data_IF_843750701734
#
_entry.id   IF_843750701734
#
_cell.length_a   1.000
_cell.length_b   1.000
_cell.length_c   1.000
_cell.angle_alpha   90.00
_cell.angle_beta   90.00
_cell.angle_gamma   90.00
#
_symmetry.space_group_name_H-M   'P 1'
#
loop_
_entity.id
_entity.type
_entity.pdbx_description
1 polymer ?
#
# COMPACT_ATOMS: atom_id res chain seq x y z
N UNK A 1 10.69 -7.34 9.13
CA UNK A 1 10.39 -7.77 10.36
C UNK A 1 9.23 -8.75 10.78
N UNK A 2 9.99 -9.70 11.15
CA UNK A 2 9.07 -10.81 11.67
C UNK A 2 8.58 -10.86 12.66
N UNK A 3 7.03 -11.16 12.86
CA UNK A 3 5.57 -11.14 13.52
C UNK A 3 6.39 -11.35 15.07
N UNK A 4 7.70 -11.73 15.57
CA UNK A 4 8.26 -11.40 16.80
C UNK A 4 8.51 -10.27 17.14
N UNK A 5 8.97 -9.05 16.16
CA UNK A 5 9.19 -7.62 16.09
C UNK A 5 7.93 -6.90 16.70
N UNK A 6 6.77 -7.56 16.74
CA UNK A 6 5.57 -6.78 17.00
C UNK A 6 4.76 -7.80 18.27
N UNK A 7 5.28 -7.79 19.45
CA UNK A 7 5.35 -8.43 20.66
C UNK A 7 3.36 -7.82 20.85
N UNK A 8 3.02 -6.70 20.85
CA UNK A 8 1.53 -6.14 20.24
C UNK A 8 0.62 -7.06 19.84
N UNK A 9 0.74 -7.85 18.47
CA UNK A 9 -0.20 -8.35 17.38
C UNK A 9 -0.12 -9.78 18.41
N UNK A 10 1.07 -10.50 19.04
CA UNK A 10 1.18 -11.46 19.59
C UNK A 10 0.19 -11.84 20.80
N UNK A 11 0.54 -10.97 21.65
CA UNK A 11 -0.57 -10.59 22.85
C UNK A 11 -1.73 -9.82 22.59
N UNK A 12 -2.43 -9.37 21.52
CA UNK A 12 -3.49 -9.35 21.10
C UNK A 12 -4.06 -10.77 20.47
N UNK A 13 -3.34 -11.93 19.79
CA UNK A 13 -3.71 -13.03 19.42
C UNK A 13 -4.47 -13.67 20.24
N UNK A 14 -3.44 -13.67 21.45
CA UNK A 14 -3.45 -14.29 22.77
C UNK A 14 -4.33 -14.18 23.68
N UNK A 15 -4.66 -12.48 23.77
CA UNK A 15 -5.99 -12.14 24.63
C UNK A 15 -7.34 -12.86 23.95
N UNK A 16 -7.17 -12.13 22.59
CA UNK A 16 -8.37 -12.57 21.68
C UNK A 16 -8.60 -14.00 22.00
N UNK A 17 -7.95 -15.46 22.09
CA UNK A 17 -8.13 -16.21 21.84
C UNK A 17 -8.58 -16.85 23.55
N UNK A 18 -7.75 -16.21 24.72
CA UNK A 18 -8.00 -16.18 25.92
C UNK A 18 -10.15 -15.95 26.12
N UNK A 19 -10.36 -14.90 25.92
CA UNK A 19 -11.62 -14.13 26.02
C UNK A 19 -12.70 -15.26 25.17
N UNK A 20 -11.84 -15.32 23.56
CA UNK A 20 -13.18 -16.80 23.29
C UNK A 20 -13.12 -17.84 23.54
N UNK A 21 -12.41 -18.68 24.15
CA UNK A 21 -12.21 -19.85 24.84
C UNK A 21 -12.65 -19.75 26.24
N UNK A 22 -12.51 -18.82 26.84
CA UNK A 22 -13.55 -18.34 28.69
C UNK A 22 -14.90 -18.31 27.90
N UNK A 23 -15.26 -17.46 27.10
CA UNK A 23 -16.61 -17.30 26.58
C UNK A 23 -17.46 -18.16 26.32
N UNK A 24 -16.78 -19.27 25.16
CA UNK A 24 -17.03 -20.64 24.83
C UNK A 24 -17.77 -21.50 25.95
N UNK A 25 -16.42 -21.99 26.71
CA UNK A 25 -16.56 -22.93 28.09
C UNK A 25 -17.71 -22.37 28.98
N UNK A 26 -17.50 -20.81 29.50
CA UNK A 26 -18.80 -20.11 29.98
C UNK A 26 -20.53 -20.27 29.12
N UNK A 27 -20.36 -20.15 28.39
CA UNK A 27 -21.44 -20.41 27.83
C UNK A 27 -22.12 -21.89 27.30
N UNK A 28 -21.10 -23.16 27.47
CA UNK A 28 -21.52 -24.44 27.94
C UNK A 28 -21.86 -24.87 29.14
N UNK A 29 -21.28 -24.34 30.26
CA UNK A 29 -21.44 -24.39 31.65
C UNK A 29 -22.94 -24.16 31.57
N UNK A 30 -23.15 -23.21 31.31
CA UNK A 30 -24.58 -21.92 31.76
C UNK A 30 -25.64 -23.00 31.47
N UNK A 31 -25.66 -23.70 29.82
CA UNK A 31 -26.32 -24.55 29.07
C UNK A 31 -26.60 -25.81 29.54
N UNK A 32 -25.38 -26.16 30.71
CA UNK A 32 -25.49 -27.53 31.34
C UNK A 32 -26.32 -27.27 32.66
N UNK A 33 -26.27 -25.76 33.53
CA UNK A 33 -26.64 -25.85 34.74
C UNK A 33 -26.05 -26.72 35.82
N UNK A 34 -25.10 -26.65 35.80
CA UNK A 34 -23.74 -27.41 36.74
C UNK A 34 -22.77 -26.76 36.87
N UNK A 35 -22.47 -26.27 37.86
CA UNK A 35 -20.69 -25.94 37.63
C UNK A 35 -19.62 -26.71 37.33
N UNK A 36 -19.20 -27.15 36.34
CA UNK A 36 -18.70 -28.33 36.21
C UNK A 36 -16.95 -28.02 36.97
N UNK A 37 -16.19 -29.08 37.85
CA UNK A 37 -15.23 -29.06 38.42
C UNK A 37 -13.92 -28.53 37.80
N UNK A 38 -12.99 -27.88 37.98
CA UNK A 38 -11.75 -27.41 37.46
C UNK A 38 -11.19 -28.22 36.81
N UNK A 39 -11.02 -29.58 37.19
CA UNK A 39 -10.46 -30.54 36.05
C UNK A 39 -10.88 -29.97 34.76
N UNK A 40 -12.10 -30.15 34.81
CA UNK A 40 -13.41 -30.02 33.12
C UNK A 40 -12.68 -28.74 32.33
N UNK A 41 -12.55 -27.95 33.42
CA UNK A 41 -12.20 -26.57 33.10
C UNK A 41 -10.83 -26.38 31.74
N UNK A 42 -9.61 -27.09 32.75
CA UNK A 42 -8.35 -27.17 32.26
C UNK A 42 -8.36 -28.49 31.07
N UNK A 43 -9.20 -29.10 31.14
CA UNK A 43 -9.27 -30.17 29.98
C UNK A 43 -9.79 -29.47 28.82
N UNK A 44 -10.82 -28.67 28.70
CA UNK A 44 -11.70 -28.36 28.07
C UNK A 44 -10.88 -27.06 27.13
N UNK A 45 -10.05 -26.48 27.92
CA UNK A 45 -9.07 -25.18 27.81
C UNK A 45 -8.01 -26.23 26.76
N UNK A 46 -7.14 -26.91 27.27
CA UNK A 46 -6.24 -27.69 27.26
C UNK A 46 -6.57 -28.00 25.51
N UNK A 47 -7.90 -28.77 25.42
CA UNK A 47 -8.34 -29.70 23.93
C UNK A 47 -8.34 -28.33 22.91
N UNK A 48 -8.77 -27.34 23.80
CA UNK A 48 -9.21 -26.24 22.32
C UNK A 48 -7.89 -25.56 22.23
N UNK A 49 -7.01 -25.59 23.38
CA UNK A 49 -5.61 -24.40 23.14
C UNK A 49 -4.95 -25.72 21.92
N UNK A 50 -4.72 -27.09 21.97
CA UNK A 50 -4.40 -28.55 21.20
C UNK A 50 -5.00 -27.89 19.31
N UNK A 51 -5.63 -27.82 19.40
CA UNK A 51 -6.71 -27.87 18.34
C UNK A 51 -6.16 -26.76 17.49
N UNK A 52 -6.42 -25.48 17.81
CA UNK A 52 -6.26 -24.58 17.82
C UNK A 52 -4.86 -23.96 17.05
N UNK A 53 -3.68 -24.29 18.36
CA UNK A 53 -2.46 -24.13 18.03
C UNK A 53 -1.59 -25.13 17.51
N UNK A 54 -2.28 -26.24 17.60
CA UNK A 54 -1.58 -27.54 16.47
C UNK A 54 -2.13 -27.11 15.16
N UNK A 55 -3.25 -27.11 14.92
CA UNK A 55 -4.41 -26.42 13.71
C UNK A 55 -3.29 -25.45 12.92
N UNK A 56 -2.91 -24.17 13.79
CA UNK A 56 -2.15 -23.10 13.35
C UNK A 56 -0.50 -23.65 13.00
N UNK A 57 -0.13 -24.82 13.98
CA UNK A 57 1.18 -25.11 13.95
C UNK A 57 1.65 -25.53 12.37
N UNK A 58 0.59 -26.89 12.10
CA UNK A 58 0.84 -27.72 11.39
C UNK A 58 0.35 -26.32 10.04
N UNK A 59 -0.55 -25.84 9.73
CA UNK A 59 -0.67 -24.73 8.58
C UNK A 59 0.20 -23.85 8.37
N UNK A 60 0.87 -23.29 9.69
CA UNK A 60 2.40 -22.85 9.18
C UNK A 60 3.26 -23.53 8.54
N UNK A 61 3.41 -24.69 8.99
CA UNK A 61 4.61 -25.62 8.10
C UNK A 61 4.46 -26.30 6.89
N UNK A 62 3.06 -26.14 6.63
CA UNK A 62 2.84 -26.68 5.32
C UNK A 62 2.81 -25.30 4.62
N UNK A 63 2.23 -24.11 5.02
CA UNK A 63 3.07 -23.03 4.52
C UNK A 63 4.69 -22.60 3.77
N UNK A 64 4.89 -23.01 4.81
CA UNK A 64 6.93 -22.82 5.12
C UNK A 64 6.96 -23.49 3.98
N UNK A 65 6.74 -24.81 3.49
CA UNK A 65 6.93 -26.07 3.22
C UNK A 65 6.81 -25.84 1.37
N UNK A 66 5.93 -25.29 1.20
CA UNK A 66 5.59 -24.93 -0.05
C UNK A 66 6.00 -23.38 -0.58
N UNK A 67 5.53 -22.48 0.30
CA UNK A 67 6.17 -21.33 -0.25
C UNK A 67 7.98 -21.12 -0.33
N UNK A 68 8.48 -21.64 0.39
CA UNK A 68 10.51 -21.32 0.02
C UNK A 68 10.46 -22.20 -0.86
N UNK A 69 10.78 -23.62 -1.24
CA UNK A 69 10.95 -23.72 -2.83
C UNK A 69 10.01 -23.25 -4.01
N UNK A 70 8.72 -22.94 -3.59
CA UNK A 70 7.60 -22.47 -4.64
C UNK A 70 8.52 -21.17 -5.16
N UNK A 71 9.39 -20.08 -4.38
CA UNK A 71 9.66 -19.05 -4.92
C UNK A 71 11.10 -19.32 -5.42
N UNK A 72 12.02 -20.40 -4.86
CA UNK A 72 13.59 -20.43 -5.92
C UNK A 72 13.42 -20.86 -7.02
N UNK A 73 13.49 -19.58 -8.14
CA UNK A 73 14.17 -19.87 -9.29
C UNK A 73 13.12 -20.05 -10.48
N UNK A 74 11.56 -19.16 -9.56
CA UNK A 74 10.42 -18.59 -10.46
C UNK A 74 10.38 -17.82 -10.81
N UNK A 75 9.73 -16.90 -12.17
CA UNK A 75 9.66 -15.68 -12.63
C UNK A 75 8.58 -14.86 -11.83
N UNK A 76 8.71 -13.21 -11.52
CA UNK A 76 8.11 -12.80 -10.56
C UNK A 76 6.15 -12.89 -10.50
N UNK A 77 5.55 -13.23 -11.89
CA UNK A 77 4.20 -13.67 -12.07
C UNK A 77 3.94 -14.78 -11.24
N UNK A 78 4.42 -15.75 -11.57
CA UNK A 78 4.49 -16.68 -10.36
C UNK A 78 4.39 -16.78 -9.13
N UNK A 79 5.35 -16.36 -8.75
CA UNK A 79 5.91 -15.93 -7.39
C UNK A 79 4.30 -15.03 -6.84
N UNK A 80 3.79 -14.32 -7.53
CA UNK A 80 3.32 -13.41 -6.83
C UNK A 80 1.39 -14.51 -7.29
N UNK A 81 1.43 -15.16 -8.36
CA UNK A 81 0.21 -16.16 -8.47
C UNK A 81 0.30 -16.91 -7.17
N UNK A 82 1.33 -17.46 -6.57
CA UNK A 82 1.39 -18.39 -5.70
C UNK A 82 1.52 -17.82 -4.69
N UNK A 83 1.35 -16.48 -4.09
CA UNK A 83 1.60 -15.99 -2.66
C UNK A 83 0.13 -15.19 -2.77
N UNK A 84 -0.73 -15.49 -4.07
CA UNK A 84 -1.46 -14.92 -3.88
C UNK A 84 -2.82 -16.17 -4.08
N UNK A 85 -2.24 -17.63 -4.57
CA UNK A 85 -2.68 -18.27 -4.02
C UNK A 85 -3.20 -19.01 -2.72
N UNK A 86 -2.04 -18.73 -1.85
CA UNK A 86 -1.93 -19.19 -0.66
C UNK A 86 -3.15 -18.21 0.38
N UNK A 87 -3.15 -17.16 0.02
CA UNK A 87 -4.30 -16.64 0.60
C UNK A 87 -5.70 -17.22 0.39
N UNK A 88 -5.63 -17.43 -1.25
CA UNK A 88 -7.13 -18.38 -1.43
C UNK A 88 -7.57 -19.52 -0.48
N UNK A 89 -6.48 -20.08 -0.54
CA UNK A 89 -6.30 -21.30 -0.02
C UNK A 89 -6.43 -21.87 1.28
N UNK A 90 -6.23 -20.27 2.26
CA UNK A 90 -6.67 -20.17 4.00
C UNK A 90 -8.01 -19.47 3.51
N UNK A 91 -8.66 -18.97 2.91
CA UNK A 91 -9.72 -18.35 2.87
C UNK A 91 -10.83 -19.90 2.60
N UNK A 92 -10.45 -20.53 1.63
CA UNK A 92 -11.26 -22.04 1.44
C UNK A 92 -10.98 -22.82 2.66
N UNK A 93 -10.14 -22.92 3.66
CA UNK A 93 -10.21 -23.65 5.14
C UNK A 93 -10.78 -22.77 6.18
N UNK A 94 -10.68 -21.75 6.22
CA UNK A 94 -11.65 -20.90 7.27
C UNK A 94 -13.22 -21.31 7.11
N UNK A 95 -13.26 -21.36 6.14
CA UNK A 95 -15.13 -21.78 5.34
C UNK A 95 -15.27 -23.01 5.70
N UNK A 96 -14.36 -24.26 4.85
CA UNK A 96 -14.14 -25.70 5.65
C UNK A 96 -14.31 -25.66 6.94
N UNK A 97 -13.42 -25.29 7.57
CA UNK A 97 -13.52 -24.95 9.01
C UNK A 97 -14.63 -24.52 9.86
N UNK A 98 -15.30 -23.56 9.62
CA UNK A 98 -16.68 -23.07 9.82
C UNK A 98 -17.87 -24.03 9.23
N UNK A 99 -18.19 -24.77 8.45
CA UNK A 99 -19.05 -25.17 7.75
C UNK A 99 -19.17 -26.68 8.66
N UNK A 100 -17.64 -26.98 9.44
CA UNK A 100 -17.49 -28.13 10.18
C UNK A 100 -17.73 -28.11 11.15
N UNK A 101 -17.32 -26.92 11.68
CA UNK A 101 -17.88 -26.49 13.03
C UNK A 101 -19.22 -26.39 12.82
N UNK A 102 -20.02 -25.62 12.23
CA UNK A 102 -21.46 -25.68 12.13
C UNK A 102 -22.37 -27.06 12.32
N UNK A 103 -21.78 -27.96 11.10
CA UNK A 103 -22.28 -29.04 11.52
C UNK A 103 -22.22 -29.85 12.66
N UNK A 104 -20.76 -30.31 13.00
CA UNK A 104 -20.72 -30.73 14.09
C UNK A 104 -21.69 -30.42 15.30
N UNK A 105 -21.43 -28.55 15.81
CA UNK A 105 -22.97 -27.94 16.50
C UNK A 105 -24.13 -28.52 16.24
N UNK A 106 -24.67 -28.88 15.16
CA UNK A 106 -25.58 -29.41 15.10
C UNK A 106 -26.00 -30.09 14.89
N UNK A 107 -25.34 -31.38 14.73
CA UNK A 107 -25.72 -32.64 14.78
C UNK A 107 -26.27 -33.31 16.03
N UNK A 108 -26.06 -32.99 17.13
CA UNK A 108 -26.72 -33.47 18.37
C UNK A 108 -28.35 -33.02 18.42
N UNK A 109 -28.73 -31.70 17.11
CA UNK A 109 -29.68 -31.56 17.67
C UNK A 109 -30.87 -31.79 16.55
N UNK A 110 -30.06 -32.58 15.19
CA UNK A 110 -30.36 -33.34 14.08
C UNK A 110 -30.95 -34.73 14.31
N UNK A 111 -30.01 -35.37 15.32
CA UNK A 111 -29.83 -36.95 15.78
C UNK A 111 -31.13 -37.08 16.87
N UNK A 112 -31.83 -36.37 17.67
CA UNK A 112 -32.22 -36.14 18.91
C UNK A 112 -33.92 -35.83 18.31
N UNK A 113 -33.74 -35.35 17.29
CA UNK A 113 -35.20 -34.54 16.99
C UNK A 113 -36.20 -35.37 15.31
N UNK A 114 -35.38 -36.41 14.73
CA UNK A 114 -35.98 -37.03 13.65
C UNK A 114 -36.41 -36.22 12.52
N UNK A 115 -37.10 -36.75 11.87
CA UNK A 115 -37.77 -35.53 10.42
C UNK A 115 -38.75 -34.72 10.61
N UNK A 116 -39.40 -34.88 11.33
CA UNK A 116 -40.08 -34.06 11.21
C UNK A 116 -39.81 -32.70 12.16
N UNK A 117 -38.79 -32.42 12.66
CA UNK A 117 -37.77 -31.04 12.85
C UNK A 117 -37.25 -30.70 11.66
N UNK A 118 -36.99 -31.62 10.65
CA UNK A 118 -36.30 -31.00 9.54
C UNK A 118 -36.83 -30.40 8.63
N UNK A 119 -38.49 -30.29 8.76
CA UNK A 119 -39.18 -29.54 7.19
C UNK A 119 -39.48 -27.98 8.33
N UNK A 120 -39.24 -28.44 9.68
CA UNK A 120 -39.33 -27.09 9.87
C UNK A 120 -38.00 -25.71 10.16
N UNK A 121 -36.65 -26.68 9.73
CA UNK A 121 -35.21 -25.78 9.97
C UNK A 121 -35.60 -25.71 8.53
N UNK A 122 -35.81 -26.58 7.62
CA UNK A 122 -35.51 -26.13 6.23
C UNK A 122 -35.17 -24.84 5.81
N UNK A 123 -36.18 -23.66 6.23
CA UNK A 123 -36.21 -22.31 5.73
C UNK A 123 -35.12 -21.97 6.24
N UNK A 124 -34.66 -22.11 7.44
CA UNK A 124 -33.56 -21.34 8.32
C UNK A 124 -32.19 -21.88 7.87
N UNK A 125 -32.19 -23.10 7.46
CA UNK A 125 -31.01 -24.29 7.10
C UNK A 125 -30.28 -23.22 5.16
N UNK A 126 -32.04 -23.12 4.38
CA UNK A 126 -31.85 -22.36 3.35
C UNK A 126 -31.42 -21.01 3.49
N UNK A 127 -31.81 -20.34 4.27
CA UNK A 127 -31.21 -19.01 4.52
C UNK A 127 -30.31 -18.84 5.07
N UNK A 128 -29.67 -19.63 6.16
CA UNK A 128 -28.12 -19.83 5.98
C UNK A 128 -27.55 -20.19 5.36
N UNK A 129 -27.77 -20.93 4.57
CA UNK A 129 -26.68 -21.16 3.23
C UNK A 129 -26.84 -20.25 2.23
N UNK A 130 -27.81 -20.02 1.39
CA UNK A 130 -28.18 -18.34 1.16
C UNK A 130 -27.32 -17.52 1.71
N UNK A 131 -26.87 -17.01 2.99
CA UNK A 131 -26.03 -16.08 3.49
C UNK A 131 -24.92 -16.47 3.30
N UNK A 132 -24.44 -18.05 3.49
CA UNK A 132 -22.92 -18.45 3.37
C UNK A 132 -22.92 -18.29 2.20
N UNK A 133 -23.64 -18.62 0.97
CA UNK A 133 -22.94 -18.30 -0.18
C UNK A 133 -22.94 -16.71 -0.85
N UNK A 134 -23.78 -16.02 -0.10
CA UNK A 134 -23.59 -14.54 -0.43
C UNK A 134 -22.30 -13.76 0.44
N UNK A 135 -21.90 -14.18 1.54
CA UNK A 135 -20.75 -14.35 1.91
C UNK A 135 -19.66 -14.69 1.57
N UNK A 136 -19.28 -15.82 0.78
CA UNK A 136 -18.34 -16.69 0.32
C UNK A 136 -18.36 -15.88 -1.32
N UNK A 137 -19.49 -15.11 -1.81
CA UNK A 137 -19.37 -14.55 -3.05
C UNK A 137 -18.84 -12.93 -3.18
N UNK A 138 -19.00 -12.23 -2.00
CA UNK A 138 -17.97 -11.08 -1.37
C UNK A 138 -16.72 -11.00 -1.17
N UNK A 139 -16.37 -11.87 -0.05
CA UNK A 139 -15.08 -12.48 0.12
C UNK A 139 -14.68 -12.90 -1.04
N UNK A 140 -14.94 -13.72 -2.17
CA UNK A 140 -13.78 -13.75 -3.39
C UNK A 140 -13.93 -13.13 -4.47
N UNK A 141 -14.95 -12.01 -3.95
CA UNK A 141 -15.47 -10.64 -5.61
C UNK A 141 -14.20 -9.65 -4.87
N UNK A 142 -14.22 -9.39 -3.96
CA UNK A 142 -13.90 -8.20 -3.08
C UNK A 142 -13.08 -8.64 -2.62
N UNK A 143 -12.57 -9.14 -1.67
CA UNK A 143 -11.43 -9.49 -0.87
C UNK A 143 -10.31 -10.27 -1.32
N UNK A 144 -10.64 -11.29 -1.88
CA UNK A 144 -9.48 -11.94 -3.00
C UNK A 144 -8.69 -10.61 -4.07
N UNK A 145 -9.25 -10.19 -4.44
CA UNK A 145 -9.15 -8.94 -5.56
C UNK A 145 -8.05 -7.79 -4.70
N UNK A 146 -8.76 -7.84 -3.73
CA UNK A 146 -8.02 -6.06 -2.80
C UNK A 146 -6.58 -6.81 -2.29
N UNK A 147 -6.33 -8.15 -1.52
CA UNK A 147 -5.41 -8.62 -0.83
C UNK A 147 -4.53 -8.91 -2.40
N UNK A 148 -4.73 -9.18 -3.06
CA UNK A 148 -3.64 -9.84 -4.56
C UNK A 148 -3.27 -8.31 -4.97
N UNK A 149 -3.86 -7.41 -5.35
CA UNK A 149 -3.55 -5.87 -5.06
C UNK A 149 -2.84 -5.15 -4.35
N UNK A 150 -3.02 -5.38 -2.99
CA UNK A 150 -2.12 -5.50 -1.88
C UNK A 150 -0.63 -5.96 -2.07
N UNK A 151 -1.17 -7.49 -1.94
CA UNK A 151 0.57 -8.29 -2.18
C UNK A 151 1.43 -7.85 -3.19
N UNK A 152 0.74 -7.38 -4.55
CA UNK A 152 1.12 -7.14 -5.71
C UNK A 152 2.09 -5.49 -5.35
N UNK A 153 1.13 -4.57 -5.09
CA UNK A 153 2.10 -3.14 -4.52
C UNK A 153 3.10 -3.08 -3.35
N UNK A 154 2.91 -4.20 -2.47
CA UNK A 154 3.81 -4.38 -1.22
C UNK A 154 4.66 -4.81 -1.95
N UNK A 155 5.16 -5.88 -2.51
CA UNK A 155 6.09 -5.86 -3.25
C UNK A 155 6.78 -4.97 -4.24
N UNK A 156 6.09 -3.86 -4.70
CA UNK A 156 6.52 -3.15 -5.38
C UNK A 156 7.53 -2.33 -4.69
N UNK A 157 7.15 -2.35 -3.51
CA UNK A 157 7.69 -0.88 -2.86
C UNK A 157 8.75 -1.33 -2.15
N UNK A 158 9.35 -3.12 -1.79
CA UNK A 158 11.10 -3.54 -1.91
C UNK A 158 11.47 -2.96 -2.97
N UNK A 159 11.04 -3.19 -4.47
CA UNK A 159 11.74 -2.90 -5.49
C UNK A 159 11.77 -1.34 -5.58
N UNK A 160 11.04 -0.79 -5.07
CA UNK A 160 11.00 1.04 -5.22
C UNK A 160 12.30 1.58 -4.01
N UNK A 161 12.21 0.41 -2.93
CA UNK A 161 13.40 0.93 -1.89
C UNK A 161 14.82 0.63 -2.33
N UNK A 162 14.70 -0.39 -3.41
CA UNK A 162 15.83 -1.29 -3.84
C UNK A 162 16.77 0.19 -5.30
N UNK A 163 15.63 1.21 -5.49
CA UNK A 163 15.73 1.82 -6.67
C UNK A 163 15.39 1.27 -8.05
N UNK A 164 14.94 0.05 -8.16
CA UNK A 164 14.46 -0.58 -9.24
C UNK A 164 13.01 -0.43 -9.70
N UNK A 165 13.16 0.78 -10.38
CA UNK A 165 11.99 1.89 -11.01
C UNK A 165 11.54 0.94 -11.95
N UNK A 166 12.30 -0.08 -13.21
CA UNK A 166 11.58 -0.67 -14.47
C UNK A 166 10.64 -1.70 -13.78
N UNK A 167 11.11 -2.41 -12.23
CA UNK A 167 9.65 -3.44 -11.61
C UNK A 167 8.83 -3.37 -11.02
N UNK A 168 9.23 -1.61 -10.30
CA UNK A 168 8.07 -0.96 -9.26
C UNK A 168 7.32 -0.62 -9.97
N UNK A 169 7.62 -0.08 -11.62
CA UNK A 169 6.50 0.62 -12.21
C UNK A 169 5.34 -0.42 -12.54
N UNK A 170 5.93 -2.07 -13.08
CA UNK A 170 5.66 -2.66 -13.14
C UNK A 170 4.50 -3.57 -12.27
N UNK A 171 4.80 -3.39 -11.52
CA UNK A 171 4.44 -3.92 -10.24
C UNK A 171 2.89 -3.05 -9.82
N UNK A 172 3.46 -1.95 -9.76
CA UNK A 172 2.32 -0.65 -9.60
C UNK A 172 1.89 -0.60 -10.59
N UNK A 173 1.37 -0.78 -11.66
CA UNK A 173 0.64 -0.91 -12.58
C UNK A 173 -0.28 -2.07 -12.75
N UNK A 174 0.29 -3.44 -12.43
CA UNK A 174 -0.40 -4.41 -11.99
C UNK A 174 -1.58 -4.51 -10.76
N UNK A 175 -1.25 -3.87 -9.82
CA UNK A 175 -1.65 -3.42 -8.51
C UNK A 175 -3.22 -2.40 -8.89
N UNK A 176 -2.52 -1.70 -9.55
CA UNK A 176 -3.90 -0.51 -10.11
C UNK A 176 -4.64 -1.07 -11.11
N UNK A 177 -4.41 -1.74 -12.09
CA UNK A 177 -5.17 -2.59 -12.94
C UNK A 177 -5.92 -3.30 -12.21
N UNK A 178 -5.76 -3.74 -11.34
CA UNK A 178 -6.64 -4.85 -10.33
C UNK A 178 -7.61 -4.04 -9.09
N UNK A 179 -7.28 -2.46 -8.91
CA UNK A 179 -7.92 -1.71 -8.86
C UNK A 179 -7.31 0.05 -8.88
N UNK A 180 -8.55 0.13 -9.92
CA UNK A 180 -8.26 1.47 -10.22
C UNK A 180 -8.17 2.80 -9.81
N UNK A 181 -9.14 2.41 -8.56
CA UNK A 181 -9.65 3.44 -7.79
C UNK A 181 -8.86 4.03 -6.46
N UNK A 182 -8.11 3.55 -6.47
CA UNK A 182 -6.70 3.63 -5.19
C UNK A 182 -5.74 4.23 -5.79
N UNK A 183 -5.97 5.57 -4.95
CA UNK A 183 -5.29 7.37 -5.11
C UNK A 183 -3.78 6.37 -4.66
N UNK A 184 -3.85 5.82 -3.42
CA UNK A 184 -2.35 5.56 -3.12
C UNK A 184 -1.13 4.79 -4.29
N UNK A 185 -1.85 3.61 -4.30
CA UNK A 185 -0.93 2.77 -5.53
C UNK A 185 -0.72 3.82 -7.38
N UNK A 186 -1.96 4.61 -7.00
CA UNK A 186 -1.48 5.56 -8.45
C UNK A 186 -0.50 6.87 -7.84
N UNK A 187 -0.47 7.41 -6.99
CA UNK A 187 1.02 8.02 -6.09
C UNK A 187 1.91 7.17 -6.28
N UNK A 188 2.77 6.18 -6.11
CA UNK A 188 3.65 5.30 -6.34
C UNK A 188 3.55 4.83 -7.38
N UNK A 189 2.77 4.45 -8.26
CA UNK A 189 3.14 4.53 -9.95
C UNK A 189 3.87 5.62 -10.74
N UNK A 190 2.99 7.02 -10.21
CA UNK A 190 3.12 8.12 -10.83
C UNK A 190 4.85 8.32 -10.46
N UNK A 191 4.80 8.11 -8.93
CA UNK A 191 6.37 8.43 -8.62
C UNK A 191 7.45 7.73 -9.37
N UNK A 192 7.44 5.90 -9.63
CA UNK A 192 8.06 5.19 -9.60
C UNK A 192 8.22 5.85 -11.39
N UNK A 193 7.35 6.07 -12.12
CA UNK A 193 7.75 6.30 -13.58
C UNK A 193 8.35 7.95 -13.46
N UNK A 194 8.34 8.30 -12.92
CA UNK A 194 9.07 9.68 -12.63
C UNK A 194 10.34 9.50 -12.29
N UNK A 195 11.05 8.60 -11.45
CA UNK A 195 11.66 8.56 -11.15
C UNK A 195 13.12 7.30 -12.04
N UNK A 196 12.42 7.11 -13.02
CA UNK A 196 12.56 5.83 -14.00
C UNK A 196 12.61 6.93 -15.21
N UNK A 197 12.46 8.04 -15.56
CA UNK A 197 12.21 8.74 -16.74
C UNK A 197 13.67 9.14 -16.37
N UNK A 198 14.04 9.76 -15.27
CA UNK A 198 15.44 10.37 -14.92
C UNK A 198 16.58 9.59 -15.04
N UNK A 199 16.25 8.31 -15.14
CA UNK A 199 17.41 7.19 -15.69
C UNK A 199 17.12 7.00 -17.58
N UNK A 200 16.48 6.94 -17.96
CA UNK A 200 15.82 6.72 -19.64
C UNK A 200 16.44 8.05 -20.34
N UNK A 201 16.93 7.82 -21.14
CA UNK A 201 17.36 8.83 -22.51
C UNK A 201 16.13 9.22 -23.19
N UNK A 202 15.96 9.98 -24.05
CA UNK A 202 15.11 10.06 -25.11
C UNK A 202 15.09 9.24 -26.25
N UNK A 203 13.76 8.95 -26.63
CA UNK A 203 13.59 7.76 -27.41
C UNK A 203 13.23 8.77 -28.52
N UNK A 204 13.29 8.16 -29.82
CA UNK A 204 12.44 8.62 -30.86
C UNK A 204 10.87 7.81 -31.23
N UNK A 205 11.06 6.73 -30.87
CA UNK A 205 9.56 6.10 -30.62
C UNK A 205 8.77 6.53 -29.56
N UNK A 206 7.62 6.83 -29.84
CA UNK A 206 6.44 6.64 -28.76
C UNK A 206 5.60 5.20 -28.87
N UNK A 207 5.28 5.22 -27.95
CA UNK A 207 4.75 3.61 -27.14
C UNK A 207 3.08 4.59 -26.86
N UNK A 208 2.95 5.49 -26.04
CA UNK A 208 1.82 6.21 -25.85
C UNK A 208 1.42 7.67 -26.80
N UNK A 209 0.11 7.82 -26.63
CA UNK A 209 -0.68 9.13 -27.16
C UNK A 209 -0.01 10.51 -26.70
N UNK A 210 -0.28 11.56 -27.63
CA UNK A 210 0.45 13.10 -26.66
C UNK A 210 -0.03 13.03 -25.72
N UNK A 211 -1.60 12.46 -25.18
CA UNK A 211 -2.19 12.99 -23.66
C UNK A 211 -3.10 11.59 -23.39
N UNK A 212 -1.99 10.80 -22.80
CA UNK A 212 -2.49 9.56 -22.72
C UNK A 212 -3.69 9.14 -21.64
N UNK A 213 -4.61 8.48 -21.91
CA UNK A 213 -5.20 8.11 -20.92
C UNK A 213 -4.82 6.70 -19.72
N UNK A 214 -5.41 7.27 -18.61
CA UNK A 214 -5.18 5.88 -17.10
C UNK A 214 -5.15 4.10 -17.98
N UNK A 215 -6.23 4.32 -18.79
CA UNK A 215 -6.70 2.70 -19.50
C UNK A 215 -5.68 2.73 -20.45
N UNK A 216 -5.02 3.52 -21.02
CA UNK A 216 -3.98 3.31 -21.88
C UNK A 216 -2.49 2.76 -21.22
N UNK A 217 -2.37 3.82 -20.11
CA UNK A 217 -1.23 3.43 -19.13
C UNK A 217 -1.25 1.62 -18.58
N UNK A 218 -2.66 1.35 -18.37
CA UNK A 218 -2.72 0.21 -17.64
C UNK A 218 -2.78 -0.87 -18.95
N UNK A 219 -2.75 -0.78 -19.79
CA UNK A 219 -3.02 -1.73 -21.27
C UNK A 219 -2.06 -1.90 -21.36
N UNK A 220 -0.74 -1.18 -21.41
CA UNK A 220 0.39 -1.57 -21.48
C UNK A 220 1.37 -3.42 -20.95
N UNK A 221 1.38 -3.96 -22.08
CA UNK A 221 2.23 -5.24 -21.32
C UNK A 221 3.73 -4.80 -20.64
N UNK A 222 4.35 -5.81 -19.82
CA UNK A 222 5.49 -5.77 -19.75
C UNK A 222 6.35 -5.59 -20.51
N UNK A 223 6.57 -5.99 -21.87
CA UNK A 223 7.63 -5.59 -22.57
C UNK A 223 7.51 -4.41 -23.43
N UNK A 224 6.06 -3.26 -23.21
CA UNK A 224 5.89 -2.21 -23.50
C UNK A 224 6.39 -1.43 -22.69
N UNK A 225 6.35 -1.54 -21.65
CA UNK A 225 6.45 -0.83 -20.31
C UNK A 225 7.95 -1.18 -19.97
N UNK A 226 8.97 -1.68 -20.50
CA UNK A 226 10.26 -1.84 -20.41
C UNK A 226 11.20 -1.08 -21.68
N UNK A 227 10.29 -0.81 -22.85
CA UNK A 227 10.32 -0.15 -23.82
C UNK A 227 9.98 1.33 -23.59
N UNK A 228 9.38 1.67 -22.87
CA UNK A 228 9.33 3.29 -22.68
C UNK A 228 10.02 4.22 -22.77
N UNK A 229 10.14 5.14 -23.71
CA UNK A 229 11.16 6.79 -23.64
C UNK A 229 11.11 7.14 -22.29
N UNK A 230 11.62 7.81 -22.05
CA UNK A 230 11.63 8.96 -21.28
C UNK A 230 10.31 9.98 -21.29
N UNK A 231 10.02 10.62 -22.84
CA UNK A 231 8.58 11.38 -22.72
C UNK A 231 7.45 10.87 -22.39
N UNK A 232 7.23 9.39 -22.75
CA UNK A 232 6.18 8.61 -22.37
C UNK A 232 6.30 8.21 -21.23
N UNK A 233 7.26 8.23 -20.37
CA UNK A 233 7.22 7.95 -18.92
C UNK A 233 6.69 9.24 -18.24
N UNK A 234 7.03 10.43 -18.59
CA UNK A 234 6.67 11.59 -18.24
C UNK A 234 5.36 11.93 -18.56
N UNK A 235 4.88 11.42 -19.45
CA UNK A 235 3.36 11.77 -19.61
C UNK A 235 2.51 10.51 -18.78
N UNK A 236 3.01 9.26 -18.98
CA UNK A 236 2.06 8.64 -17.89
C UNK A 236 2.45 9.04 -16.65
N UNK A 237 3.05 9.10 -15.71
CA UNK A 237 3.65 9.72 -14.57
C UNK A 237 2.60 11.09 -14.47
N UNK A 238 2.62 12.09 -15.41
CA UNK A 238 1.77 13.19 -15.41
C UNK A 238 -0.07 12.59 -15.40
N UNK A 239 -0.17 11.83 -16.41
CA UNK A 239 -1.72 11.06 -15.86
C UNK A 239 -1.83 10.14 -14.79
N UNK A 240 -1.23 9.47 -14.20
CA UNK A 240 -1.53 8.48 -13.46
C UNK A 240 -1.37 9.85 -11.84
N UNK A 241 -0.53 10.49 -11.68
CA UNK A 241 -0.92 11.48 -10.62
C UNK A 241 -1.89 12.40 -10.78
N UNK A 242 -2.43 13.14 -11.79
CA UNK A 242 -3.60 14.43 -11.79
C UNK A 242 -4.77 13.15 -11.51
N UNK A 243 -4.75 12.08 -12.08
CA UNK A 243 -6.20 10.97 -11.49
C UNK A 243 -6.03 10.89 -9.91
N UNK A 244 -5.25 10.30 -9.30
CA UNK A 244 -4.61 10.57 -8.17
C UNK A 244 -5.24 11.85 -7.26
N UNK A 245 -4.96 12.93 -7.86
CA UNK A 245 -5.08 14.26 -7.32
C UNK A 245 -7.08 14.65 -7.70
N UNK A 246 -7.42 13.48 -8.51
CA UNK A 246 -8.67 13.73 -8.97
C UNK A 246 -9.31 12.83 -7.63
N UNK A 247 -9.02 11.63 -7.38
CA UNK A 247 -9.37 10.76 -6.93
C UNK A 247 -9.53 11.53 -5.11
N UNK A 248 -8.52 12.08 -4.41
CA UNK A 248 -7.99 12.42 -3.30
C UNK A 248 -7.42 13.77 -3.78
N UNK A 249 -8.31 14.95 -3.71
CA UNK A 249 -7.67 16.12 -4.20
C UNK A 249 -7.02 17.32 -2.62
N UNK A 250 -7.65 16.67 -1.46
CA UNK A 250 -7.17 17.09 -0.23
C UNK A 250 -5.45 15.90 0.57
N UNK A 251 -5.50 15.31 -0.60
CA UNK A 251 -4.02 14.74 -0.12
C UNK A 251 -2.90 15.46 -0.64
N UNK A 252 -2.22 15.98 -0.15
CA UNK A 252 -1.06 17.06 -0.16
C UNK A 252 0.05 16.12 -1.11
N UNK A 253 0.38 14.81 -0.71
CA UNK A 253 1.04 14.19 -1.38
C UNK A 253 0.75 13.99 -2.68
N UNK A 254 -0.41 13.96 -3.58
CA UNK A 254 -0.22 13.88 -5.00
C UNK A 254 0.39 15.14 -5.68
N UNK A 255 -0.44 16.49 -4.94
CA UNK A 255 0.21 17.69 -5.54
C UNK A 255 1.41 17.97 -5.04
N UNK A 256 1.92 17.52 -4.08
CA UNK A 256 3.38 17.50 -4.00
C UNK A 256 4.27 16.39 -5.18
N UNK A 257 3.61 15.24 -5.12
CA UNK A 257 4.65 14.85 -7.03
C UNK A 257 4.34 15.18 -8.47
N UNK A 258 3.11 15.72 -8.25
CA UNK A 258 2.90 16.40 -9.76
C UNK A 258 4.00 17.93 -9.53
N UNK A 259 3.92 18.51 -8.57
CA UNK A 259 5.02 19.93 -8.56
C UNK A 259 6.23 18.99 -8.87
N UNK A 260 6.39 18.07 -8.35
CA UNK A 260 8.22 17.65 -8.24
C UNK A 260 8.34 16.85 -9.74
N UNK A 261 7.44 16.13 -10.32
CA UNK A 261 7.22 16.13 -11.73
C UNK A 261 7.69 17.21 -12.56
N UNK A 262 6.77 17.75 -12.52
CA UNK A 262 6.81 18.97 -13.37
C UNK A 262 7.99 19.66 -13.54
N UNK A 263 9.10 20.22 -11.94
CA UNK A 263 9.77 20.74 -11.85
C UNK A 263 10.89 19.55 -12.64
N UNK A 264 11.29 18.64 -12.40
CA UNK A 264 12.02 17.46 -12.87
C UNK A 264 11.72 17.37 -14.82
N UNK A 265 10.35 17.58 -15.56
CA UNK A 265 10.45 17.29 -16.44
C UNK A 265 10.53 18.88 -17.16
N UNK A 266 11.03 19.73 -16.49
CA UNK A 266 11.26 21.33 -16.90
C UNK A 266 13.05 20.84 -16.71
N UNK A 267 13.63 20.40 -15.87
CA UNK A 267 15.15 20.38 -15.92
C UNK A 267 15.97 18.82 -16.92
N UNK A 268 14.83 17.99 -17.35
CA UNK A 268 15.23 16.89 -18.31
C UNK A 268 14.46 17.69 -20.11
N UNK A 269 13.94 19.20 -19.87
CA UNK A 269 13.25 19.35 -20.86
C UNK A 269 14.46 20.28 -21.74
N UNK A 270 14.70 20.47 -23.78
CA UNK A 270 16.12 20.95 -23.89
C UNK A 270 15.56 22.68 -24.26
N UNK A 271 14.15 22.65 -24.36
CA UNK A 271 13.45 23.31 -24.75
C UNK A 271 12.61 24.54 -24.00
N UNK A 272 13.45 26.04 -23.90
CA UNK A 272 13.22 27.19 -22.80
C UNK A 272 11.92 27.54 -22.25
N UNK A 273 11.09 27.50 -23.73
CA UNK A 273 9.79 28.17 -23.02
C UNK A 273 9.24 26.86 -22.58
N UNK A 274 9.26 25.45 -23.02
CA UNK A 274 8.38 24.81 -22.25
C UNK A 274 9.03 24.21 -20.71
N UNK A 275 10.83 24.52 -20.45
CA UNK A 275 10.90 24.42 -19.62
C UNK A 275 10.25 25.26 -18.31
N UNK A 276 10.18 27.01 -19.12
CA UNK A 276 8.95 27.86 -18.63
C UNK A 276 7.81 27.70 -17.53
N UNK A 277 7.28 27.16 -18.64
CA UNK A 277 5.78 26.65 -18.51
C UNK A 277 5.79 25.44 -17.82
N UNK A 278 6.77 24.98 -17.84
CA UNK A 278 6.63 23.82 -16.83
C UNK A 278 6.73 24.07 -14.92
N UNK A 279 7.89 25.05 -14.85
CA UNK A 279 8.39 25.70 -13.77
C UNK A 279 7.20 26.19 -13.39
N UNK A 280 6.14 26.90 -14.03
CA UNK A 280 5.18 27.34 -13.90
C UNK A 280 4.16 26.83 -13.30
N UNK A 281 4.16 26.13 -13.64
CA UNK A 281 2.63 24.54 -13.26
C UNK A 281 3.50 23.44 -12.29
N UNK A 282 5.07 23.56 -11.60
CA UNK A 282 5.21 23.40 -10.68
C UNK A 282 5.26 24.36 -9.56
N UNK A 283 5.43 25.39 -9.40
CA UNK A 283 5.38 26.35 -9.02
C UNK A 283 4.09 26.39 -8.40
N UNK A 284 3.28 25.99 -8.97
CA UNK A 284 1.35 26.29 -9.24
C UNK A 284 1.05 25.26 -7.65
N UNK A 285 1.44 23.97 -8.51
CA UNK A 285 1.07 22.44 -7.67
C UNK A 285 2.04 22.69 -5.82
N UNK A 286 2.96 23.53 -6.06
CA UNK A 286 3.34 23.61 -5.17
C UNK A 286 3.07 24.71 -3.99
N UNK A 287 2.41 25.70 -4.48
CA UNK A 287 1.26 26.38 -4.08
C UNK A 287 0.28 25.64 -3.31
N UNK A 288 -0.24 25.40 -3.94
CA UNK A 288 -1.31 24.15 -3.51
C UNK A 288 -1.61 22.97 -2.10
N UNK A 289 -0.11 22.92 -2.64
CA UNK A 289 0.18 21.50 -1.58
C UNK A 289 0.72 22.33 -0.15
N UNK A 290 1.48 23.54 -0.17
CA UNK A 290 1.65 24.41 0.97
C UNK A 290 0.88 24.81 1.50
N UNK A 291 -0.40 25.02 0.69
CA UNK A 291 -1.73 25.52 1.21
C UNK A 291 -2.58 24.27 1.98
N UNK A 292 -2.58 23.30 1.55
CA UNK A 292 -3.03 21.94 2.35
C UNK A 292 -2.16 21.75 3.13
N UNK A 293 -0.82 21.96 3.42
CA UNK A 293 0.36 21.52 4.57
C UNK A 293 1.24 22.66 4.57
N UNK A 294 0.46 23.76 5.51
CA UNK A 294 1.58 24.66 5.74
C UNK A 294 2.49 24.84 6.67
N UNK A 295 2.94 23.49 7.32
CA UNK A 295 3.63 23.27 8.35
C UNK A 295 4.42 22.22 7.58
N UNK A 296 4.45 21.60 6.77
CA UNK A 296 5.46 21.34 5.90
C UNK A 296 6.69 22.15 5.61
N UNK A 297 7.49 22.21 6.45
CA UNK A 297 9.12 22.92 6.12
C UNK A 297 9.02 21.91 5.00
N UNK A 298 9.48 20.76 4.43
CA UNK A 298 10.13 20.30 3.22
C UNK A 298 9.55 21.03 2.12
N UNK A 299 7.76 20.96 1.86
CA UNK A 299 7.20 21.40 0.66
C UNK A 299 7.53 22.84 0.66
N UNK A 300 7.89 23.46 1.21
CA UNK A 300 8.20 25.21 1.29
C UNK A 300 9.94 25.65 1.15
N UNK A 301 10.65 24.27 1.21
CA UNK A 301 12.07 24.29 0.61
C UNK A 301 12.08 23.73 -0.77
N UNK A 302 10.66 22.96 -1.44
CA UNK A 302 10.93 22.12 -2.66
C UNK A 302 10.06 23.05 -3.40
N UNK A 303 9.24 24.04 -3.02
CA UNK A 303 8.66 25.59 -3.49
C UNK A 303 9.21 26.26 -3.89
N UNK A 304 10.70 26.48 -3.17
CA UNK A 304 12.00 27.89 -2.95
C UNK A 304 13.02 27.38 -4.34
N UNK A 305 12.59 25.71 -4.07
CA UNK A 305 13.72 25.22 -5.30
C UNK A 305 13.19 25.18 -6.72
N UNK A 306 11.85 25.04 -6.61
CA UNK A 306 11.00 25.74 -7.82
C UNK A 306 11.29 27.21 -8.41
N UNK A 307 10.73 28.21 -7.68
CA UNK A 307 11.51 29.02 -7.34
C UNK A 307 12.74 29.68 -8.12
N UNK A 308 13.85 29.17 -7.67
CA UNK A 308 15.51 28.89 -8.19
C UNK A 308 15.44 28.61 -9.15
N UNK A 309 14.90 26.91 -9.40
CA UNK A 309 14.98 26.45 -10.54
C UNK A 309 14.57 27.90 -12.21
N UNK A 310 13.63 28.21 -11.90
CA UNK A 310 13.05 29.58 -12.63
C UNK A 310 14.02 30.77 -12.82
N UNK A 311 15.10 30.59 -11.91
CA UNK A 311 15.70 32.41 -11.82
C UNK A 311 15.31 33.31 -10.58
N UNK A 312 14.13 32.88 -10.24
CA UNK A 312 13.94 33.72 -9.30
C UNK A 312 14.44 33.81 -7.86
N UNK A 313 16.22 34.08 -7.76
CA UNK A 313 16.37 33.75 -6.24
C UNK A 313 16.24 34.60 -5.23
N UNK A 314 16.04 35.74 -5.24
CA UNK A 314 15.25 36.33 -4.22
C UNK A 314 14.43 36.62 -3.47
N UNK A 315 13.12 35.49 -4.61
CA UNK A 315 12.08 34.89 -4.06
C UNK A 315 12.21 33.81 -3.16
N UNK A 316 13.36 32.76 -3.78
CA UNK A 316 13.72 31.76 -3.08
C UNK A 316 14.18 31.91 -1.69
N UNK A 317 15.07 32.68 -1.65
CA UNK A 317 15.95 33.05 -0.38
C UNK A 317 15.08 33.63 0.51
N UNK A 318 13.74 34.68 0.35
CA UNK A 318 12.75 34.75 0.93
C UNK A 318 12.26 33.48 1.32
N UNK A 319 11.95 32.86 0.88
CA UNK A 319 11.01 31.08 0.86
C UNK A 319 11.21 30.98 2.49
N UNK A 320 13.32 30.44 1.80
CA UNK A 320 14.06 29.64 2.94
C UNK A 320 13.95 30.08 3.95
N UNK A 321 14.40 31.68 4.06
CA UNK A 321 14.05 32.48 5.80
C UNK A 321 12.96 32.77 6.20
N UNK A 322 11.82 32.41 5.42
CA UNK A 322 10.36 32.43 6.11
C UNK A 322 10.15 30.97 6.74
N UNK A 323 10.88 29.79 6.01
CA UNK A 323 10.83 28.36 6.73
C UNK A 323 11.84 28.33 7.55
N UNK A 324 12.83 28.74 8.26
CA UNK A 324 13.32 28.93 9.42
C UNK A 324 12.76 29.56 10.10
N UNK A 325 11.55 30.14 10.38
CA UNK A 325 11.11 30.95 10.99
C UNK A 325 9.77 30.45 11.50
N UNK A 326 9.27 28.87 11.01
CA UNK A 326 8.30 27.90 11.06
C UNK A 326 9.18 26.48 11.64
N UNK A 327 10.31 26.65 11.31
CA UNK A 327 10.94 25.01 11.76
C UNK A 327 12.18 25.53 11.74
N UNK A 328 13.71 25.93 12.59
CA UNK A 328 14.80 26.15 12.92
C UNK A 328 15.50 25.49 13.25
N UNK A 329 14.92 24.27 13.82
CA UNK A 329 15.85 22.89 13.44
C UNK A 329 15.84 22.12 12.05
N UNK A 330 15.51 22.79 11.28
CA UNK A 330 15.19 21.71 9.99
C UNK A 330 16.47 22.09 9.23
N UNK A 331 17.93 21.12 9.85
CA UNK A 331 18.98 21.36 8.80
C UNK A 331 19.00 22.02 7.02
N UNK A 332 17.89 21.13 6.40
CA UNK A 332 18.01 20.86 4.55
C UNK A 332 17.74 22.51 4.44
N UNK A 333 16.91 23.69 5.64
CA UNK A 333 16.99 24.63 5.16
C UNK A 333 18.12 25.59 4.80
N UNK A 334 19.21 25.09 5.90
CA UNK A 334 20.41 26.08 6.59
C UNK A 334 21.24 25.47 5.26
N UNK A 335 21.14 24.27 5.12
CA UNK A 335 22.50 23.64 3.56
C UNK A 335 21.65 24.87 2.68
N UNK A 336 20.71 24.50 2.08
CA UNK A 336 20.13 25.43 1.06
C UNK A 336 20.63 27.10 0.72
N UNK A 337 20.39 27.37 2.36
CA UNK A 337 20.75 28.92 2.40
C UNK A 337 22.05 29.12 2.15
N UNK A 338 23.18 28.36 3.05
CA UNK A 338 24.71 27.75 2.70
C UNK A 338 24.99 28.09 0.91
N UNK A 339 24.03 26.84 0.11
CA UNK A 339 24.63 26.52 -1.39
C UNK A 339 24.19 28.10 -1.66
N UNK A 340 23.23 29.14 -1.47
CA UNK A 340 23.20 30.06 -2.45
C UNK A 340 23.96 30.98 -1.59
N UNK A 341 24.26 31.36 -1.00
CA UNK A 341 25.47 32.37 0.03
C UNK A 341 27.07 32.02 -0.58
N UNK A 342 27.15 30.62 -0.66
CA UNK A 342 28.04 30.07 -1.51
C UNK A 342 28.76 30.53 -2.61
N UNK A 343 27.63 30.14 -3.60
CA UNK A 343 27.73 31.21 -4.91
C UNK A 343 27.43 32.24 -4.95
N UNK A 344 27.21 33.52 -4.11
CA UNK A 344 27.89 34.89 -4.11
C UNK A 344 28.75 35.18 -3.21
N UNK A 345 29.43 34.03 -3.29
CA UNK A 345 31.24 34.17 -2.69
C UNK A 345 30.79 34.63 -1.15
N UNK A 346 29.50 34.48 -0.40
CA UNK A 346 29.80 34.95 1.41
C UNK A 346 30.22 34.32 1.79
N UNK A 347 31.41 34.15 2.01
CA UNK A 347 32.01 32.67 2.98
C UNK A 347 31.63 32.82 4.23
N UNK A 348 31.98 33.67 5.14
CA UNK A 348 31.44 34.14 6.46
C UNK A 348 30.10 33.33 6.67
N UNK A 349 29.42 34.16 5.86
CA UNK A 349 27.62 33.86 5.92
C UNK A 349 27.68 32.20 5.94
N UNK A 350 28.49 31.68 4.81
CA UNK A 350 28.29 30.37 4.90
C UNK A 350 28.46 29.12 5.89
N UNK A 351 29.74 29.95 6.80
CA UNK A 351 30.80 29.31 7.99
C UNK A 351 28.83 29.40 9.19
N UNK A 352 28.88 30.59 9.33
CA UNK A 352 27.78 31.23 10.13
C UNK A 352 26.22 30.04 9.92
N UNK A 353 25.99 30.00 8.71
CA UNK A 353 24.73 29.03 8.72
C UNK A 353 25.23 27.51 9.24
N UNK A 354 26.26 26.91 8.46
CA UNK A 354 26.84 25.74 8.95
C UNK A 354 27.38 25.21 10.32
N UNK A 355 27.29 26.51 11.05
CA UNK A 355 27.71 26.29 12.55
C UNK A 355 26.57 26.38 13.25
N UNK A 356 25.15 26.39 12.64
CA UNK A 356 24.11 26.38 13.43
C UNK A 356 23.99 24.78 13.31
N UNK A 357 23.55 23.69 12.30
CA UNK A 357 23.61 22.37 12.05
C UNK A 357 24.43 21.43 13.21
#
# INVERSE_FOLDING_TARGET
>A
PGILDRPAILLLLLFTWLVAATVGMTTESLRHRQTPPAVWWLRGFLVHAAIVWGGWLIYGLIQSWRLVPGLAGTGLDEQLDLIAGHFALFTWLLIGWALAAATVYSWPVLRARGVAVANRLLPSLAAGALAAAAAIFVILTVNIGLVRADVIYKQGQQFDSQRNWATSVELYRRALASRTTEDHYMLFLGRSLLERAKEVGPSEVSLLSEAPTLDEVLALDQAAVAQLGQQDLLRAAETVLLEAQGVNPLNTDHTANLARLYRTWAELSADPDRQQALLDESIAMYETAVTLSPNNVRLWNEKANAHLARGERDVAEQLYLQNLAKDDLYDETYVLLADMSSRRGENEAVIDLLEYI
#
